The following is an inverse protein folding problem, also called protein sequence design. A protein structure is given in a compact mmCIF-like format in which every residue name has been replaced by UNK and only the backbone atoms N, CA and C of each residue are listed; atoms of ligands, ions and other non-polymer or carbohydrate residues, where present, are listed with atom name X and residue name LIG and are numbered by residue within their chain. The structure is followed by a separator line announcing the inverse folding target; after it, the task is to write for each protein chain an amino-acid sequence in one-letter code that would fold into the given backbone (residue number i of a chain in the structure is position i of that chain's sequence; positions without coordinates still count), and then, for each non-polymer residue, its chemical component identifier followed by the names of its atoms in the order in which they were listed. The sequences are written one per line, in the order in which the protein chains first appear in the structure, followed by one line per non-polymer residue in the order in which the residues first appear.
data_IF_249367209230
#
_entry.id   IF_249367209230
#
_cell.length_a   1.000
_cell.length_b   1.000
_cell.length_c   1.000
_cell.angle_alpha   90.00
_cell.angle_beta   90.00
_cell.angle_gamma   90.00
#
_symmetry.space_group_name_H-M   'P 1'
#
loop_
_entity.id
_entity.type
_entity.pdbx_description
1 polymer ?
#
# COMPACT_ATOMS: atom_id res chain seq x y z
N UNK A 1 20.21 -2.98 12.54
CA UNK A 1 20.06 -2.28 11.50
C UNK A 1 20.74 -0.51 12.06
N UNK A 2 21.37 0.09 11.00
CA UNK A 2 21.62 1.34 11.45
C UNK A 2 20.73 2.43 11.21
N UNK A 3 20.44 3.36 11.50
CA UNK A 3 19.68 4.71 11.40
C UNK A 3 19.72 5.18 9.89
N UNK A 4 21.06 5.11 8.95
CA UNK A 4 20.91 5.23 7.74
C UNK A 4 20.08 4.03 7.01
N UNK A 5 20.46 3.06 7.17
CA UNK A 5 19.66 1.90 6.59
C UNK A 5 18.42 2.13 7.04
N UNK A 6 17.51 2.58 7.73
CA UNK A 6 16.52 2.58 8.33
C UNK A 6 15.66 3.87 7.27
N UNK A 7 16.63 4.89 7.14
CA UNK A 7 16.00 5.91 6.41
C UNK A 7 16.09 5.45 5.22
N UNK A 8 17.13 5.06 4.45
CA UNK A 8 17.25 4.51 2.93
C UNK A 8 16.04 3.04 3.05
N UNK A 9 15.50 2.56 3.62
CA UNK A 9 14.19 1.88 3.43
C UNK A 9 13.23 2.32 3.28
N UNK A 10 12.91 3.24 4.54
CA UNK A 10 11.90 4.45 4.57
C UNK A 10 11.89 4.88 2.98
N UNK A 11 12.75 5.64 2.64
CA UNK A 11 12.64 6.15 1.36
C UNK A 11 12.96 5.22 -0.25
N UNK A 12 13.25 4.11 0.04
CA UNK A 12 12.68 3.19 -1.21
C UNK A 12 11.56 2.59 -0.87
N UNK A 13 11.08 2.37 0.28
CA UNK A 13 9.31 2.11 0.31
C UNK A 13 8.92 3.42 -0.21
N UNK A 14 8.86 4.12 -0.02
CA UNK A 14 8.26 5.74 -0.40
C UNK A 14 8.14 5.35 -2.14
N UNK A 15 9.66 5.39 -2.83
CA UNK A 15 9.33 5.58 -4.07
C UNK A 15 8.98 3.96 -4.92
N UNK A 16 8.79 3.01 -3.76
CA UNK A 16 8.23 1.38 -4.78
C UNK A 16 7.03 2.02 -4.63
N UNK A 17 6.66 2.39 -3.28
CA UNK A 17 4.62 2.40 -2.85
C UNK A 17 4.43 3.06 -4.34
N UNK A 18 5.08 4.36 -4.31
CA UNK A 18 3.98 5.54 -5.09
C UNK A 18 3.97 5.13 -6.92
N UNK A 19 5.47 4.74 -7.03
CA UNK A 19 5.12 3.75 -8.62
C UNK A 19 4.59 2.57 -8.85
N UNK A 20 4.48 1.99 -7.79
CA UNK A 20 3.65 0.59 -7.73
C UNK A 20 2.19 1.18 -7.82
N UNK A 21 1.49 1.53 -6.63
CA UNK A 21 0.43 2.39 -6.53
C UNK A 21 0.12 2.81 -8.09
N UNK A 22 0.93 3.66 -9.01
CA UNK A 22 0.68 4.29 -9.55
C UNK A 22 0.17 3.21 -10.88
N UNK A 23 1.38 2.30 -11.38
CA UNK A 23 1.18 1.23 -12.14
C UNK A 23 -0.03 0.93 -11.86
N UNK A 24 -0.59 0.23 -10.70
CA UNK A 24 -1.58 -0.76 -10.36
C UNK A 24 -2.77 0.49 -10.96
N UNK A 25 -3.01 1.66 -10.50
CA UNK A 25 -3.80 2.49 -10.82
C UNK A 25 -4.28 2.94 -12.31
N UNK A 26 -3.11 2.74 -13.06
CA UNK A 26 -3.33 2.79 -14.88
C UNK A 26 -3.79 1.46 -14.94
N UNK A 27 -3.33 0.49 -14.78
CA UNK A 27 -3.88 -1.01 -15.25
C UNK A 27 -5.36 -1.16 -14.96
N UNK A 28 -5.49 -0.79 -13.63
CA UNK A 28 -7.08 -0.50 -13.57
C UNK A 28 -8.29 0.20 -13.78
N UNK A 29 -7.48 1.57 -14.45
CA UNK A 29 -8.10 2.14 -15.12
C UNK A 29 -8.61 1.61 -16.47
N UNK A 30 -7.34 1.11 -17.01
CA UNK A 30 -7.43 0.95 -18.57
C UNK A 30 -8.00 -0.53 -18.57
N UNK A 31 -8.50 -1.42 -17.73
CA UNK A 31 -9.41 -2.50 -17.24
C UNK A 31 -11.03 -2.11 -17.48
N UNK A 32 -11.32 -1.08 -16.39
CA UNK A 32 -12.23 -0.54 -16.18
C UNK A 32 -12.68 0.24 -17.50
N UNK A 33 -12.21 1.00 -18.19
CA UNK A 33 -12.58 1.42 -19.38
C UNK A 33 -12.85 0.52 -20.34
N UNK A 34 -11.93 -0.30 -20.72
CA UNK A 34 -12.30 -1.60 -21.48
C UNK A 34 -13.49 -1.99 -21.44
N UNK A 35 -13.73 -2.70 -20.01
CA UNK A 35 -14.59 -3.54 -19.77
C UNK A 35 -16.51 -1.93 -19.69
N UNK A 36 -16.14 -1.14 -19.61
CA UNK A 36 -17.24 -0.50 -19.53
C UNK A 36 -17.41 0.08 -21.25
N UNK A 37 -16.91 0.66 -21.71
CA UNK A 37 -16.82 0.37 -23.54
C UNK A 37 -17.70 -0.71 -23.83
N UNK A 38 -16.93 -2.23 -24.00
CA UNK A 38 -17.40 -2.78 -24.29
C UNK A 38 -18.80 -3.66 -24.00
N UNK A 39 -18.91 -3.22 -22.60
CA UNK A 39 -20.67 -3.46 -22.50
C UNK A 39 -21.14 -2.65 -22.04
N UNK A 40 -21.00 -1.34 -22.74
CA UNK A 40 -21.67 0.15 -22.58
C UNK A 40 -23.70 -0.22 -22.54
N UNK A 41 -23.62 -1.23 -23.76
CA UNK A 41 -25.30 -1.40 -24.27
C UNK A 41 -25.89 -2.18 -22.69
N UNK A 42 -25.56 -3.69 -22.48
CA UNK A 42 -25.59 -4.31 -21.41
C UNK A 42 -26.00 -3.96 -19.85
N UNK A 43 -24.92 -2.67 -19.68
CA UNK A 43 -24.95 -2.09 -18.56
C UNK A 43 -25.85 -0.92 -18.55
N UNK A 44 -26.21 -0.84 -19.65
CA UNK A 44 -27.57 0.68 -19.76
C UNK A 44 -28.98 -0.15 -19.38
N UNK A 45 -28.60 -1.28 -19.68
CA UNK A 45 -29.87 -2.34 -19.93
C UNK A 45 -30.11 -2.82 -17.75
N UNK A 46 -29.13 -3.18 -17.72
CA UNK A 46 -29.26 -4.08 -16.24
C UNK A 46 -27.92 -3.15 -15.51
N UNK A 47 -28.93 -1.59 -14.91
CA UNK A 47 -28.33 -0.29 -13.78
C UNK A 47 -27.56 -1.29 -12.68
N UNK A 48 -28.91 -1.82 -11.78
CA UNK A 48 -28.40 -2.78 -10.74
C UNK A 48 -26.86 -3.67 -11.42
N UNK A 49 -26.51 -4.02 -11.91
CA UNK A 49 -25.31 -5.11 -12.34
C UNK A 49 -24.23 -4.05 -12.33
N UNK A 50 -24.12 -3.05 -13.45
CA UNK A 50 -23.42 -2.01 -13.52
C UNK A 50 -22.89 -1.23 -11.88
N UNK A 51 -24.20 -0.69 -11.05
CA UNK A 51 -23.49 -0.75 -10.25
C UNK A 51 -22.85 -1.47 -8.88
N UNK A 52 -23.41 -3.08 -9.17
CA UNK A 52 -22.51 -4.06 -8.29
C UNK A 52 -21.18 -3.91 -8.81
N UNK A 53 -21.12 -3.60 -9.87
CA UNK A 53 -19.45 -4.18 -11.26
C UNK A 53 -19.10 -2.95 -10.73
N UNK A 54 -19.62 -1.87 -10.32
CA UNK A 54 -18.71 -0.47 -9.45
C UNK A 54 -17.79 -0.51 -8.11
N UNK A 55 -18.96 -1.00 -7.35
CA UNK A 55 -18.48 -1.30 -5.92
C UNK A 55 -17.24 -2.04 -6.36
N UNK A 56 -17.91 -3.50 -6.86
CA UNK A 56 -16.31 -4.72 -6.60
C UNK A 56 -15.37 -4.24 -7.13
N UNK A 57 -15.24 -3.31 -8.31
CA UNK A 57 -14.12 -2.80 -8.99
C UNK A 57 -13.46 -1.49 -8.18
N UNK A 58 -14.46 -0.83 -7.17
CA UNK A 58 -13.84 0.09 -6.16
C UNK A 58 -12.87 -1.05 -4.80
N UNK A 59 -13.74 -2.14 -4.95
CA UNK A 59 -13.22 -2.44 -3.54
C UNK A 59 -12.03 -3.67 -3.94
N UNK A 60 -11.53 -3.86 -5.22
CA UNK A 60 -10.67 -4.19 -6.18
C UNK A 60 -9.09 -3.56 -5.77
N UNK A 61 -9.48 -2.40 -6.57
CA UNK A 61 -8.55 -1.58 -6.53
C UNK A 61 -7.97 -1.30 -5.05
N UNK A 62 -8.90 -1.09 -3.87
CA UNK A 62 -8.77 -0.87 -2.55
C UNK A 62 -7.92 -1.46 -1.91
N UNK A 63 -8.50 -3.58 -2.59
CA UNK A 63 -7.96 -4.92 -2.15
C UNK A 63 -6.33 -4.84 -2.49
N UNK A 64 -6.16 -4.59 -3.61
CA UNK A 64 -5.10 -4.56 -4.27
C UNK A 64 -3.64 -3.19 -3.57
N UNK A 65 -3.95 -2.39 -3.61
CA UNK A 65 -3.10 -1.35 -2.96
C UNK A 65 -2.93 -1.73 -1.59
N UNK A 66 -3.69 -2.13 -0.56
CA UNK A 66 -3.75 -2.96 0.56
C UNK A 66 -2.19 -3.86 0.81
N UNK A 67 -2.55 -4.84 -0.06
CA UNK A 67 -1.41 -6.11 -0.25
C UNK A 67 -0.21 -5.29 -0.89
N UNK A 68 -0.36 -4.47 -1.95
CA UNK A 68 0.93 -4.18 -2.29
C UNK A 68 1.71 -3.56 -1.13
N UNK A 69 1.14 -2.45 -0.29
CA UNK A 69 1.39 -1.88 0.78
C UNK A 69 1.79 -2.87 1.89
N UNK A 70 1.36 -3.95 2.08
CA UNK A 70 1.22 -5.00 3.03
C UNK A 70 2.86 -6.02 2.34
N UNK A 71 3.18 -6.54 1.55
CA UNK A 71 4.13 -6.98 0.90
C UNK A 71 5.54 -6.07 0.84
N UNK A 72 5.66 -4.85 0.52
CA UNK A 72 6.50 -3.47 0.33
C UNK A 72 6.80 -3.65 2.08
N UNK A 73 6.05 -3.51 2.85
CA UNK A 73 6.66 -3.46 4.50
C UNK A 73 7.30 -4.49 4.89
N UNK A 74 6.34 -5.53 4.69
CA UNK A 74 7.53 -6.51 5.25
C UNK A 74 8.70 -7.11 4.07
N UNK A 75 8.78 -6.87 2.95
CA UNK A 75 9.90 -6.67 1.86
C UNK A 75 11.12 -5.74 2.63
N UNK A 76 10.93 -4.63 2.89
CA UNK A 76 11.67 -3.15 3.65
C UNK A 76 11.98 -3.65 4.88
N UNK A 77 11.30 -4.79 5.49
CA UNK A 77 11.43 -4.54 7.60
C UNK A 77 10.91 -3.63 8.08
N UNK A 78 10.10 -2.73 7.96
CA UNK A 78 9.35 -1.51 8.46
C UNK A 78 7.85 -2.36 9.27
N UNK A 79 8.43 -3.24 9.85
CA UNK A 79 7.41 -3.65 10.42
C UNK A 79 8.38 -4.22 12.14
N UNK A 80 7.71 -4.01 13.27
CA UNK A 80 7.98 -3.81 14.35
C UNK A 80 8.20 -5.39 14.72
N UNK A 81 8.98 -6.13 14.82
CA UNK A 81 8.99 -7.97 15.31
C UNK A 81 8.36 -8.25 16.68
N UNK A 82 8.63 -7.66 17.41
CA UNK A 82 8.12 -8.18 18.57
C UNK A 82 6.37 -7.40 18.88
N UNK A 83 5.89 -6.48 18.38
CA UNK A 83 4.83 -6.29 18.06
C UNK A 83 3.66 -5.98 17.02
N UNK A 84 4.40 -6.00 15.58
CA UNK A 84 3.73 -6.17 14.52
C UNK A 84 3.44 -4.69 14.09
N UNK A 85 4.08 -3.72 14.92
CA UNK A 85 3.58 -2.17 14.30
C UNK A 85 4.18 -2.16 12.83
N UNK A 86 3.54 -0.88 12.66
CA UNK A 86 4.06 -0.38 11.00
C UNK A 86 4.45 0.80 11.36
N UNK A 87 6.12 1.05 11.16
CA UNK A 87 6.95 1.77 11.43
C UNK A 87 6.88 3.13 10.72
N UNK A 88 6.45 3.18 9.63
CA UNK A 88 6.14 3.89 8.18
C UNK A 88 6.24 5.25 8.78
N UNK A 89 5.39 5.61 9.77
CA UNK A 89 4.64 7.15 10.23
C UNK A 89 5.17 7.39 11.30
N UNK A 90 6.05 6.75 12.19
CA UNK A 90 6.32 7.41 13.35
C UNK A 90 7.69 8.20 14.03
N UNK A 91 7.44 9.32 13.88
CA UNK A 91 8.56 10.21 13.85
C UNK A 91 9.33 9.97 15.22
N UNK A 92 8.85 9.13 16.53
CA UNK A 92 9.12 8.65 17.57
C UNK A 92 10.36 7.31 16.96
N UNK A 93 10.16 6.96 16.06
CA UNK A 93 11.28 5.60 15.70
C UNK A 93 11.90 6.01 15.27
N UNK A 94 11.96 7.44 14.26
CA UNK A 94 12.61 7.83 13.59
C UNK A 94 13.79 8.87 14.81
N UNK A 95 13.84 9.10 15.41
CA UNK A 95 14.13 9.98 16.51
C UNK A 95 14.72 9.45 17.89
N UNK A 96 13.92 8.48 18.06
CA UNK A 96 14.27 7.67 19.31
C UNK A 96 15.23 6.12 18.79
N UNK A 97 15.00 5.66 17.62
CA UNK A 97 15.58 4.36 17.43
C UNK A 97 14.91 2.89 18.15
N UNK A 98 13.32 3.59 18.89
CA UNK A 98 12.48 2.47 19.54
C UNK A 98 11.14 2.16 18.72
N UNK A 99 10.65 1.71 18.82
CA UNK A 99 8.99 1.54 18.30
C UNK A 99 8.27 2.15 19.64
N UNK A 100 7.30 2.84 19.20
CA UNK A 100 6.12 3.63 20.23
C UNK A 100 5.46 3.13 20.89
N UNK A 101 5.05 1.82 20.57
CA UNK A 101 4.37 0.67 21.31
C UNK A 101 5.14 0.00 22.26
N UNK A 102 6.17 -1.13 21.66
CA UNK A 102 6.65 -1.91 22.64
C UNK A 102 7.84 -1.57 23.02
N UNK A 103 8.45 -0.27 23.06
CA UNK A 103 9.90 0.15 23.30
C UNK A 103 10.66 -0.95 22.55
N UNK A 104 10.97 -1.78 22.17
CA UNK A 104 11.87 -2.61 21.37
C UNK A 104 12.67 -1.63 20.67
N UNK A 105 14.08 -2.14 20.35
CA UNK A 105 14.93 -0.97 19.65
C UNK A 105 14.72 -1.89 18.54
N UNK A 106 15.14 -1.03 17.49
CA UNK A 106 15.12 -1.68 15.83
C UNK A 106 16.12 -1.01 14.96
N UNK A 107 16.71 0.49 15.34
CA UNK A 107 17.97 0.70 15.48
C UNK A 107 18.72 0.97 16.17
N UNK A 108 20.22 1.01 16.46
CA UNK A 108 21.18 2.13 17.18
C UNK A 108 21.98 3.27 16.71
N UNK A 109 21.13 3.93 17.86
CA UNK A 109 21.90 5.48 17.24
C UNK A 109 23.59 5.39 18.06
N UNK A 110 24.11 5.30 16.61
CA UNK A 110 25.39 5.75 16.80
C UNK A 110 25.95 6.92 16.90
#
# INVERSE_FOLDING_TARGET
MTEIEFINAQRNFRREISWMSTASFMVWLAAFFAIGAGFRYWFHEHETVSNVFIAFAVIGFVGAVVLISRHLREKHRLICRSCGQWLFSETSVSETGKCAKCQAEIFHLV
#
